data_IF_995193739751
#
_entry.id   IF_995193739751
#
_cell.length_a   1.000
_cell.length_b   1.000
_cell.length_c   1.000
_cell.angle_alpha   90.00
_cell.angle_beta   90.00
_cell.angle_gamma   90.00
#
_symmetry.space_group_name_H-M   'P 1'
#
loop_
_entity.id
_entity.type
_entity.pdbx_description
1 polymer ?
#
# COMPACT_ATOMS: atom_id res chain seq x y z
N UNK A 1 3.07 9.15 -0.13
CA UNK A 1 2.26 8.92 1.30
C UNK A 1 3.40 8.81 2.28
N UNK A 2 3.53 9.70 3.45
CA UNK A 2 4.28 10.36 4.41
C UNK A 2 5.05 8.95 5.10
N UNK A 3 4.51 7.99 5.36
CA UNK A 3 5.15 6.87 5.67
C UNK A 3 5.81 6.38 5.05
N UNK A 4 5.45 5.50 3.88
CA UNK A 4 6.59 5.02 2.51
C UNK A 4 7.68 6.14 2.48
N UNK A 5 7.65 6.98 2.98
CA UNK A 5 8.77 8.09 2.38
C UNK A 5 9.33 7.90 3.84
N UNK A 6 9.34 7.74 4.88
CA UNK A 6 9.97 7.72 6.15
C UNK A 6 10.55 6.50 5.78
N UNK A 7 10.01 4.76 5.68
CA UNK A 7 10.59 4.03 5.20
C UNK A 7 11.86 3.69 4.62
N UNK A 8 12.01 5.01 3.68
CA UNK A 8 12.56 5.00 2.19
C UNK A 8 13.80 5.54 3.14
N UNK A 9 13.73 7.11 3.82
CA UNK A 9 14.78 7.64 4.22
C UNK A 9 15.65 6.87 5.32
N UNK A 10 14.67 5.98 6.36
CA UNK A 10 15.34 4.85 6.93
C UNK A 10 17.05 4.05 6.15
N UNK A 11 16.92 4.07 5.21
CA UNK A 11 17.68 3.25 4.19
C UNK A 11 19.32 3.85 4.29
N UNK A 12 19.12 5.31 4.40
CA UNK A 12 20.41 6.18 4.22
C UNK A 12 20.91 5.96 2.74
N UNK A 13 20.69 5.76 2.01
CA UNK A 13 21.17 5.13 0.84
C UNK A 13 20.66 6.56 -0.47
N UNK A 14 20.81 5.93 -1.95
CA UNK A 14 20.57 6.89 -3.19
C UNK A 14 19.24 6.86 -3.14
N UNK A 15 18.33 5.84 -2.71
CA UNK A 15 16.90 5.85 -2.99
C UNK A 15 16.00 6.83 -1.35
N UNK A 16 16.87 6.72 -0.60
CA UNK A 16 16.39 7.89 0.64
C UNK A 16 16.63 9.15 0.15
N UNK A 17 17.61 9.63 -0.50
CA UNK A 17 18.36 10.47 -1.06
C UNK A 17 17.44 11.37 -2.18
N UNK A 18 16.74 10.67 -2.91
CA UNK A 18 16.10 11.08 -4.34
C UNK A 18 14.35 10.30 -3.11
N UNK A 19 13.95 10.34 -2.19
CA UNK A 19 12.57 10.33 -1.28
C UNK A 19 12.84 11.94 -1.07
N UNK A 20 13.81 12.52 -0.01
CA UNK A 20 14.52 13.69 0.48
C UNK A 20 14.14 14.48 -0.37
N UNK A 21 14.22 14.58 -1.83
CA UNK A 21 14.59 15.68 -2.70
C UNK A 21 13.19 15.50 -3.46
N UNK A 22 12.34 14.74 -3.22
CA UNK A 22 10.81 14.93 -3.96
C UNK A 22 9.74 14.57 -2.94
N UNK A 23 9.88 15.13 -2.33
CA UNK A 23 8.32 15.49 -1.13
C UNK A 23 7.01 15.32 -1.78
N UNK A 24 6.87 16.41 -3.01
CA UNK A 24 5.47 16.08 -3.32
C UNK A 24 5.10 14.98 -3.87
N UNK A 25 5.56 14.11 -4.07
CA UNK A 25 5.45 12.83 -4.48
C UNK A 25 4.99 11.56 -3.05
N UNK A 26 4.76 12.35 -1.81
CA UNK A 26 3.91 11.64 -0.84
C UNK A 26 3.51 12.45 -0.48
N UNK A 27 2.14 12.51 -0.40
CA UNK A 27 0.78 12.76 0.46
C UNK A 27 0.68 12.22 1.51
N UNK A 28 0.13 13.79 2.31
CA UNK A 28 0.18 13.55 3.92
C UNK A 28 -1.50 13.04 3.74
N UNK A 29 -1.32 11.97 5.14
CA UNK A 29 -2.90 11.15 5.05
C UNK A 29 -4.23 12.49 5.13
N UNK A 30 -5.08 11.73 4.72
CA UNK A 30 -6.66 12.86 4.58
C UNK A 30 -6.95 12.45 5.78
N UNK A 31 -7.90 13.17 6.00
CA UNK A 31 -8.88 13.26 7.32
C UNK A 31 -9.86 12.04 7.29
N UNK A 32 -10.13 11.14 6.17
CA UNK A 32 -10.96 9.68 6.79
C UNK A 32 -10.02 8.71 6.79
N UNK A 33 -8.71 8.84 6.74
CA UNK A 33 -7.69 7.61 7.16
C UNK A 33 -7.92 6.46 8.49
N UNK A 34 -8.33 7.18 9.57
CA UNK A 34 -8.97 6.64 10.88
C UNK A 34 -9.67 5.72 10.40
N UNK A 35 -10.89 6.12 9.78
CA UNK A 35 -12.09 5.10 9.76
C UNK A 35 -11.64 4.07 9.08
N UNK A 36 -11.08 4.40 7.74
CA UNK A 36 -10.45 3.30 6.41
C UNK A 36 -9.53 2.14 7.90
N UNK A 37 -8.84 2.56 8.46
CA UNK A 37 -8.26 1.88 9.41
C UNK A 37 -9.50 0.85 10.42
N UNK A 38 -10.06 1.50 10.99
CA UNK A 38 -10.94 0.96 12.00
C UNK A 38 -11.71 -0.27 10.77
N UNK A 39 -12.00 0.05 9.20
CA UNK A 39 -12.24 -0.98 8.61
C UNK A 39 -11.76 -1.96 8.40
N UNK A 40 -10.40 -1.63 8.03
CA UNK A 40 -9.51 -2.94 7.72
C UNK A 40 -9.37 -3.72 9.27
N UNK A 41 -9.51 -3.09 10.67
CA UNK A 41 -9.07 -3.59 11.44
C UNK A 41 -10.12 -4.60 11.98
N UNK A 42 -11.82 -4.26 11.55
CA UNK A 42 -13.10 -4.99 12.02
C UNK A 42 -12.95 -6.26 10.77
N UNK A 43 -12.74 -6.31 9.32
CA UNK A 43 -11.75 -7.17 8.14
C UNK A 43 -11.16 -8.17 8.33
N UNK A 44 -9.88 -7.70 9.48
CA UNK A 44 -8.65 -8.72 9.95
C UNK A 44 -9.58 -9.59 11.34
N UNK A 45 -10.25 -9.13 11.79
CA UNK A 45 -11.04 -9.84 12.78
C UNK A 45 -12.11 -11.35 12.28
N UNK A 46 -12.98 -10.46 11.30
CA UNK A 46 -14.09 -11.23 10.53
C UNK A 46 -14.33 -11.67 10.16
N UNK A 47 -12.66 -11.90 8.92
CA UNK A 47 -12.73 -12.93 7.55
C UNK A 47 -12.29 -13.94 8.12
N UNK A 48 -12.94 -14.52 7.12
CA UNK A 48 -12.71 -16.37 7.17
C UNK A 48 -12.20 -16.82 5.62
N UNK A 49 -10.90 -17.54 6.11
CA UNK A 49 -10.33 -17.99 7.40
C UNK A 49 -9.85 -16.61 7.83
N UNK A 50 -9.85 -17.26 9.41
CA UNK A 50 -8.89 -16.04 10.01
C UNK A 50 -7.79 -15.91 9.83
N UNK A 51 -7.34 -14.65 10.33
CA UNK A 51 -5.56 -14.40 10.23
C UNK A 51 -5.04 -14.61 11.80
N UNK A 52 -4.03 -15.19 11.69
CA UNK A 52 -3.13 -15.36 13.21
C UNK A 52 -2.94 -14.20 13.68
N UNK A 53 -2.90 -14.15 15.07
CA UNK A 53 -2.13 -12.73 15.55
C UNK A 53 -1.18 -12.11 15.76
N UNK A 54 -0.48 -12.56 15.29
CA UNK A 54 0.91 -12.37 14.83
C UNK A 54 0.48 -11.64 13.72
N UNK A 55 -0.10 -12.12 12.57
CA UNK A 55 -0.33 -11.24 11.38
C UNK A 55 -1.18 -10.16 11.45
N UNK A 56 -2.37 -10.09 12.12
CA UNK A 56 -3.46 -8.57 12.57
C UNK A 56 -2.34 -7.59 12.90
N UNK A 57 -1.39 -8.35 14.46
CA UNK A 57 -0.49 -7.65 14.90
C UNK A 57 0.26 -6.74 14.03
N UNK A 58 1.38 -6.95 13.39
CA UNK A 58 2.13 -6.68 12.16
C UNK A 58 1.45 -5.83 11.26
N UNK A 59 0.25 -6.17 11.06
CA UNK A 59 -0.76 -5.49 9.59
C UNK A 59 -1.21 -4.10 9.88
N UNK A 60 -1.40 -4.30 11.57
CA UNK A 60 -2.58 -3.00 12.14
C UNK A 60 -1.33 -2.00 12.88
N UNK A 61 -0.42 -2.56 13.59
CA UNK A 61 0.60 -1.46 13.98
C UNK A 61 1.31 -0.15 12.93
N UNK A 62 0.36 0.21 12.82
CA UNK A 62 0.94 1.88 11.83
C UNK A 62 1.83 1.11 10.57
N UNK A 63 1.62 -0.10 9.69
CA UNK A 63 2.14 -0.92 9.00
C UNK A 63 2.18 0.36 7.60
N UNK A 64 2.88 1.05 6.87
CA UNK A 64 2.81 1.47 5.62
C UNK A 64 2.32 0.75 4.54
N UNK A 65 1.70 -0.64 4.44
CA UNK A 65 0.58 -1.55 4.08
C UNK A 65 -0.49 -0.82 4.25
N UNK A 66 -0.79 -0.74 5.92
CA UNK A 66 -2.09 -0.24 5.92
C UNK A 66 -2.46 0.77 5.96
N UNK A 67 -1.77 1.80 5.70
CA UNK A 67 -1.90 3.40 5.37
C UNK A 67 -2.08 3.57 3.93
N UNK A 68 -1.12 2.86 3.20
CA UNK A 68 -1.00 2.65 1.62
C UNK A 68 -2.87 2.55 1.28
N UNK A 69 -3.00 1.34 1.98
CA UNK A 69 -4.28 1.15 1.35
C UNK A 69 -5.42 1.61 1.84
N UNK A 70 -5.43 2.30 3.01
CA UNK A 70 -6.38 3.06 3.70
C UNK A 70 -6.27 4.73 2.78
N UNK A 71 -5.37 4.95 2.68
CA UNK A 71 -5.52 6.18 1.73
C UNK A 71 -5.57 6.17 0.65
N UNK A 72 -5.87 4.85 -0.30
CA UNK A 72 -5.39 5.11 -1.62
C UNK A 72 -7.51 4.73 -1.44
N UNK A 73 -8.18 4.28 -0.49
CA UNK A 73 -10.01 4.22 -0.37
C UNK A 73 -10.42 5.44 -0.45
N UNK A 74 -9.52 6.12 0.56
CA UNK A 74 -10.06 7.45 0.90
C UNK A 74 -9.90 8.70 -0.35
N UNK A 75 -8.69 8.36 -1.55
CA UNK A 75 -8.93 9.19 -2.61
C UNK A 75 -9.24 8.68 -3.90
N UNK A 76 -10.23 7.27 -3.67
CA UNK A 76 -10.57 6.73 -4.43
C UNK A 76 -9.17 6.24 -6.01
N UNK A 77 -8.01 5.98 -5.10
CA UNK A 77 -7.01 5.92 -6.21
C UNK A 77 -6.83 4.31 -6.52
N UNK A 78 -5.65 3.50 -7.34
CA UNK A 78 -5.41 2.56 -7.07
C UNK A 78 -4.09 2.31 -6.61
N UNK A 79 -4.37 1.12 -5.63
CA UNK A 79 -2.90 0.57 -5.31
C UNK A 79 -1.95 -0.27 -6.01
N UNK A 80 -0.91 0.04 -6.46
CA UNK A 80 0.04 -0.06 -7.45
C UNK A 80 0.93 -1.73 -7.08
N UNK A 81 0.90 -2.69 -6.44
CA UNK A 81 1.87 -3.61 -5.83
C UNK A 81 2.14 -5.01 -6.51
N UNK A 82 3.58 -5.97 -6.41
CA UNK A 82 3.90 -6.82 -6.92
C UNK A 82 3.05 -8.11 -6.20
N UNK A 83 2.64 -8.04 -5.01
CA UNK A 83 1.79 -9.02 -4.20
C UNK A 83 0.91 -9.43 -4.68
N UNK A 84 0.52 -10.96 -4.76
CA UNK A 84 -0.57 -11.83 -5.29
C UNK A 84 -1.58 -11.83 -4.01
N UNK A 85 -3.07 -11.75 -4.15
CA UNK A 85 -4.18 -11.92 -3.18
C UNK A 85 -3.91 -13.71 -3.18
N UNK A 86 -4.05 -13.47 -1.52
CA UNK A 86 -3.74 -14.76 -1.10
C UNK A 86 -5.20 -14.54 -0.44
N UNK A 87 -6.50 -15.08 -0.11
CA UNK A 87 -7.41 -15.33 0.28
C UNK A 87 -7.49 -16.27 1.37
N UNK A 88 -6.77 -17.12 1.47
CA UNK A 88 -6.48 -17.97 2.39
C UNK A 88 -4.96 -18.03 2.94
N UNK A 89 -4.57 -17.43 3.08
CA UNK A 89 -3.26 -17.10 3.89
C UNK A 89 -3.58 -16.87 5.39
N UNK A 90 -3.47 -16.97 6.33
CA UNK A 90 -3.23 -16.23 7.15
C UNK A 90 -2.20 -16.69 8.90
N UNK A 91 -1.05 -16.25 7.87
CA UNK A 91 0.23 -16.18 8.27
C UNK A 91 0.59 -14.40 8.08
N UNK A 92 -0.20 -13.83 6.64
CA UNK A 92 0.32 -12.24 6.27
C UNK A 92 -0.95 -11.95 5.93
N UNK A 93 -1.16 -10.84 5.90
CA UNK A 93 -2.10 -9.98 5.49
C UNK A 93 -1.63 -9.43 3.79
N UNK A 94 -1.97 -9.92 3.25
CA UNK A 94 -1.11 -9.60 1.77
C UNK A 94 -2.27 -8.13 1.20
N UNK A 95 -1.51 -7.05 0.56
CA UNK A 95 -2.33 -5.70 -0.20
C UNK A 95 -3.22 -5.92 -0.76
N UNK A 96 -3.30 -6.84 -2.07
CA UNK A 96 -4.69 -7.20 -2.52
C UNK A 96 -5.60 -7.15 -1.79
N UNK A 97 -5.43 -8.58 -0.96
CA UNK A 97 -7.08 -9.04 0.36
C UNK A 97 -7.19 -7.60 0.48
N UNK A 98 -6.63 -6.83 1.28
CA UNK A 98 -6.82 -5.62 2.10
C UNK A 98 -7.33 -5.00 0.83
N UNK A 99 -7.16 -4.55 0.05
CA UNK A 99 -7.94 -3.79 -1.12
C UNK A 99 -9.51 -4.16 -1.44
N UNK A 100 -9.62 -5.53 -1.59
CA UNK A 100 -10.46 -6.08 -1.66
C UNK A 100 -11.72 -6.11 -0.64
N UNK A 101 -11.03 -5.73 0.86
CA UNK A 101 -11.73 -5.86 1.66
C UNK A 101 -12.56 -4.09 1.93
N UNK A 102 -11.76 -2.93 1.36
CA UNK A 102 -12.16 -1.77 1.28
C UNK A 102 -12.44 -1.26 0.10
N UNK A 103 -12.87 -2.71 -1.15
CA UNK A 103 -13.39 -2.31 -2.87
C UNK A 103 -12.40 -0.98 -3.16
N UNK A 104 -11.34 -1.26 -2.74
CA UNK A 104 -9.98 -0.45 -3.52
C UNK A 104 -9.52 -1.31 -4.83
N UNK A 105 -9.16 -0.73 -5.97
CA UNK A 105 -8.51 -1.12 -6.79
C UNK A 105 -7.44 -1.67 -6.68
N UNK A 106 -6.99 -2.50 -6.96
CA UNK A 106 -5.41 -3.11 -7.02
C UNK A 106 -4.79 -3.68 -8.04
N UNK A 107 -3.70 -3.28 -8.59
CA UNK A 107 -3.15 -4.19 -10.07
C UNK A 107 -1.42 -4.13 -9.77
N UNK A 108 -1.30 -5.05 -10.38
CA UNK A 108 0.63 -5.13 -10.63
C UNK A 108 0.68 -4.34 -11.55
N UNK A 109 1.94 -3.72 -11.71
CA UNK A 109 3.34 -2.51 -12.24
C UNK A 109 2.74 -3.06 -13.76
N UNK A 110 2.59 -3.79 -14.28
CA UNK A 110 2.31 -4.13 -15.67
C UNK A 110 1.25 -4.15 -15.91
N UNK A 111 0.18 -3.91 -15.13
CA UNK A 111 -1.51 -3.51 -15.94
C UNK A 111 -1.62 -2.22 -15.33
N UNK A 112 -0.67 -1.38 -14.42
CA UNK A 112 -0.57 0.06 -14.15
C UNK A 112 0.07 0.33 -15.47
N UNK A 113 0.96 0.38 -16.39
CA UNK A 113 1.57 0.47 -17.22
C UNK A 113 0.28 0.46 -18.29
N UNK A 114 -0.22 -0.62 -18.81
CA UNK A 114 -1.41 -0.37 -19.84
C UNK A 114 -2.09 0.43 -19.69
N UNK A 115 -2.61 0.48 -18.50
CA UNK A 115 -3.99 1.56 -18.21
C UNK A 115 -3.19 3.13 -18.23
N UNK A 116 -2.17 3.41 -17.87
CA UNK A 116 -1.76 4.62 -17.90
C UNK A 116 -0.52 4.90 -19.29
N UNK A 117 -0.60 4.34 -20.26
CA UNK A 117 0.42 4.03 -21.50
C UNK A 117 1.43 5.05 -21.12
N UNK A 118 2.31 4.94 -19.96
CA UNK A 118 3.35 5.53 -19.75
C UNK A 118 4.29 5.73 -21.27
N UNK A 119 4.95 6.45 -21.55
CA UNK A 119 5.77 6.78 -22.56
C UNK A 119 7.30 6.19 -21.63
N UNK A 120 7.83 4.98 -21.41
CA UNK A 120 9.04 4.38 -20.94
C UNK A 120 9.56 5.01 -22.11
N UNK A 121 10.16 6.00 -21.86
CA UNK A 121 11.49 6.62 -22.45
C UNK A 121 12.97 5.52 -21.53
N UNK A 122 13.37 5.00 -22.33
CA UNK A 122 14.69 4.32 -21.83
C UNK A 122 15.39 4.99 -22.41
N UNK A 123 15.99 6.15 -21.29
CA UNK A 123 17.41 7.21 -21.52
C UNK A 123 18.23 6.19 -21.28
N UNK A 124 18.34 5.05 -21.79
CA UNK A 124 20.07 4.73 -21.55
C UNK A 124 20.86 6.12 -21.94
N UNK A 125 20.56 7.15 -21.15
CA UNK A 125 21.44 7.97 -21.00
C UNK A 125 22.82 7.80 -20.24
N UNK A 126 24.30 7.64 -20.88
CA UNK A 126 25.23 7.69 -20.10
C UNK A 126 25.65 8.49 -19.17
#
# INVERSE_FOLDING_TARGET
MEAVRQELCRGGDELATWASNHPQLFLPPTPNVPQRIGELAQWTLTRQPAYQQAAQDEFLDDSADLLLVAQAACMDATVVTFEVPAPQARKRVKIPDACAALETRCVDLWECMRQTSPRLTLDLVP
#
